data_IF_363356941219
#
_entry.id   IF_363356941219
#
_cell.length_a   1.000
_cell.length_b   1.000
_cell.length_c   1.000
_cell.angle_alpha   90.00
_cell.angle_beta   90.00
_cell.angle_gamma   90.00
#
_symmetry.space_group_name_H-M   'P 1'
#
loop_
_entity.id
_entity.type
_entity.pdbx_description
1 polymer ?
#
# COMPACT_ATOMS: atom_id res chain seq x y z
N UNK A 1 12.73 10.38 -66.18
CA UNK A 1 12.61 10.17 -65.13
C UNK A 1 11.35 10.78 -63.97
N UNK A 2 10.48 9.38 -63.74
CA UNK A 2 9.81 9.11 -62.49
C UNK A 2 10.11 9.34 -61.15
N UNK A 3 9.77 10.23 -60.51
CA UNK A 3 9.67 10.98 -58.92
C UNK A 3 9.04 10.24 -58.49
N UNK A 4 9.07 9.03 -57.59
CA UNK A 4 8.30 7.89 -56.77
C UNK A 4 8.58 8.38 -55.39
N UNK A 5 7.31 9.36 -54.72
CA UNK A 5 7.50 10.31 -53.91
C UNK A 5 6.48 9.24 -52.61
N UNK A 6 7.83 8.58 -51.78
CA UNK A 6 7.15 7.51 -50.73
C UNK A 6 6.56 7.96 -49.25
N UNK A 7 5.65 7.84 -48.91
CA UNK A 7 4.80 8.80 -47.85
C UNK A 7 5.94 7.73 -46.55
N UNK A 8 6.35 8.06 -45.90
CA UNK A 8 6.69 7.67 -44.72
C UNK A 8 6.25 8.03 -43.40
N UNK A 9 4.86 6.76 -43.09
CA UNK A 9 4.13 7.22 -42.08
C UNK A 9 4.48 7.02 -40.66
N UNK A 10 5.08 8.43 -40.01
CA UNK A 10 5.36 7.73 -38.18
C UNK A 10 4.01 7.01 -37.54
N UNK A 11 4.16 6.03 -37.49
CA UNK A 11 3.30 5.21 -36.30
C UNK A 11 3.62 6.15 -34.74
N UNK A 12 2.71 7.31 -34.46
CA UNK A 12 2.76 7.31 -33.64
C UNK A 12 2.51 6.76 -32.57
N UNK A 13 3.24 5.91 -31.31
CA UNK A 13 3.34 5.02 -30.34
C UNK A 13 2.46 5.49 -29.03
N UNK A 14 1.29 5.70 -28.58
CA UNK A 14 0.79 6.43 -27.64
C UNK A 14 1.39 5.59 -26.37
N UNK A 15 2.14 6.32 -25.54
CA UNK A 15 2.07 5.29 -24.21
C UNK A 15 0.87 4.77 -23.39
N UNK A 16 0.46 3.64 -23.37
CA UNK A 16 -0.36 2.82 -22.25
C UNK A 16 -0.08 3.38 -20.77
N UNK A 17 -0.61 4.65 -20.67
CA UNK A 17 -0.53 4.82 -18.82
C UNK A 17 -1.49 3.78 -18.27
N UNK A 18 -0.69 2.74 -17.99
CA UNK A 18 -1.71 1.76 -16.64
C UNK A 18 -1.93 2.63 -15.57
N UNK A 19 -2.96 2.98 -15.52
CA UNK A 19 -3.53 3.58 -14.19
C UNK A 19 -3.55 2.91 -12.87
N UNK A 20 -3.24 1.57 -13.07
CA UNK A 20 -3.77 0.39 -12.07
C UNK A 20 -2.75 -0.10 -11.82
N UNK A 21 -2.43 -0.56 -10.57
CA UNK A 21 -1.15 -1.37 -10.07
C UNK A 21 -1.09 -2.14 -8.92
N UNK A 22 -0.21 -3.08 -8.69
CA UNK A 22 -0.71 -4.21 -7.42
C UNK A 22 1.01 -4.10 -6.67
N UNK A 23 1.08 -4.98 -5.70
CA UNK A 23 2.66 -4.94 -4.88
C UNK A 23 3.05 -5.95 -4.45
N UNK A 24 3.46 -6.97 -5.72
CA UNK A 24 4.07 -8.26 -6.49
C UNK A 24 5.22 -8.43 -4.87
N UNK A 25 6.31 -7.82 -4.59
CA UNK A 25 7.33 -7.92 -4.03
C UNK A 25 7.88 -6.83 -3.16
N UNK A 26 8.61 -7.20 -2.35
CA UNK A 26 9.55 -6.76 -1.02
C UNK A 26 10.50 -6.73 -1.57
N UNK A 27 11.08 -5.09 -0.74
CA UNK A 27 12.76 -4.73 -1.05
C UNK A 27 13.03 -4.76 0.48
N UNK A 28 14.12 -6.10 0.55
CA UNK A 28 15.29 -6.34 1.69
C UNK A 28 16.52 -6.61 1.56
N UNK A 29 16.96 -5.65 2.59
CA UNK A 29 18.55 -5.05 2.46
C UNK A 29 18.75 -4.35 0.92
N UNK A 30 17.83 -3.66 0.31
CA UNK A 30 18.06 -2.93 -0.91
C UNK A 30 17.85 -4.03 -2.17
N UNK A 31 17.90 -4.73 -1.48
CA UNK A 31 16.92 -6.32 -2.77
C UNK A 31 15.60 -6.27 -3.19
N UNK A 32 15.20 -6.42 -4.27
CA UNK A 32 13.70 -6.93 -4.72
C UNK A 32 14.01 -8.20 -4.82
N UNK A 33 12.68 -8.83 -3.81
CA UNK A 33 12.48 -10.93 -3.70
C UNK A 33 11.70 -10.92 -5.16
N UNK A 34 11.98 -11.98 -5.12
CA UNK A 34 10.70 -12.34 -6.52
C UNK A 34 9.32 -12.42 -6.18
N UNK A 35 8.71 -12.31 -7.30
CA UNK A 35 7.23 -11.69 -7.27
C UNK A 35 6.30 -12.90 -6.15
N UNK A 36 5.72 -12.67 -5.45
CA UNK A 36 4.80 -13.33 -4.13
C UNK A 36 5.60 -13.90 -3.29
N UNK A 37 7.09 -14.35 -3.28
CA UNK A 37 7.65 -14.76 -2.52
C UNK A 37 7.58 -14.41 -1.24
N UNK A 38 7.09 -13.57 -0.62
CA UNK A 38 7.44 -12.65 0.80
C UNK A 38 5.89 -11.91 1.09
N UNK A 39 4.98 -12.08 -0.13
CA UNK A 39 3.67 -10.92 0.08
C UNK A 39 2.53 -11.96 -0.91
N UNK A 40 1.56 -11.89 0.03
CA UNK A 40 0.50 -12.92 -0.05
C UNK A 40 -0.37 -11.84 -1.69
N UNK A 41 -0.17 -13.19 -2.71
CA UNK A 41 -0.47 -13.19 -4.07
C UNK A 41 -2.18 -12.76 -3.64
N UNK A 42 -2.37 -12.04 -4.71
CA UNK A 42 -3.96 -11.59 -4.86
C UNK A 42 -4.54 -12.04 -6.22
N UNK A 43 -5.93 -12.28 -6.18
CA UNK A 43 -6.34 -12.92 -7.50
C UNK A 43 -7.28 -11.53 -8.29
N UNK A 44 -7.55 -10.33 -7.78
CA UNK A 44 -8.50 -9.46 -8.81
C UNK A 44 -7.09 -8.40 -9.86
N UNK A 45 -5.90 -9.16 -9.58
CA UNK A 45 -4.85 -8.71 -10.50
C UNK A 45 -4.18 -7.30 -9.69
N UNK A 46 -4.54 -6.35 -10.48
CA UNK A 46 -3.92 -5.01 -10.18
C UNK A 46 -5.76 -4.19 -10.00
N UNK A 47 -6.84 -4.97 -9.77
CA UNK A 47 -7.89 -3.91 -9.53
C UNK A 47 -8.13 -3.61 -8.19
N UNK A 48 -8.62 -2.65 -7.48
CA UNK A 48 -8.75 -1.78 -6.55
C UNK A 48 -9.82 -2.67 -5.78
N UNK A 49 -9.69 -2.77 -4.39
CA UNK A 49 -10.69 -2.87 -3.55
C UNK A 49 -11.67 -1.40 -3.12
N UNK A 50 -12.87 -1.53 -3.03
CA UNK A 50 -13.86 -0.27 -3.15
C UNK A 50 -14.76 -0.64 -1.86
N UNK A 51 -14.84 -1.72 -1.06
CA UNK A 51 -15.63 -2.23 -0.17
C UNK A 51 -15.00 -2.18 1.00
N UNK A 52 -15.13 -0.58 1.93
CA UNK A 52 -14.32 -1.09 3.53
C UNK A 52 -15.29 -2.10 4.46
N UNK A 53 -15.81 -2.69 3.73
CA UNK A 53 -16.33 -3.66 4.47
C UNK A 53 -16.31 -5.29 4.16
N UNK A 54 -15.35 -4.96 3.17
CA UNK A 54 -14.74 -6.59 2.83
C UNK A 54 -13.59 -7.18 3.56
N UNK A 55 -13.09 -8.43 4.04
CA UNK A 55 -12.31 -8.94 4.70
C UNK A 55 -11.25 -8.72 3.43
N UNK A 56 -11.24 -8.49 3.00
CA UNK A 56 -10.25 -8.67 1.56
C UNK A 56 -9.36 -7.35 1.16
N UNK A 57 -9.99 -6.10 2.33
CA UNK A 57 -9.70 -5.14 2.42
C UNK A 57 -8.01 -4.57 3.08
N UNK A 58 -7.98 -5.97 3.90
CA UNK A 58 -7.46 -6.42 4.97
C UNK A 58 -5.60 -7.08 4.08
N UNK A 59 -5.54 -7.67 3.24
CA UNK A 59 -4.63 -8.36 2.71
C UNK A 59 -4.58 -8.19 1.18
N UNK A 60 -5.52 -7.64 1.07
CA UNK A 60 -6.33 -8.28 -0.47
C UNK A 60 -7.16 -9.33 -1.44
N UNK A 61 -7.68 -9.37 -2.13
CA UNK A 61 -8.68 -10.49 -2.65
C UNK A 61 -7.57 -11.44 -2.79
N UNK A 62 -8.24 -12.83 -2.72
CA UNK A 62 -6.89 -13.90 -2.74
C UNK A 62 -5.82 -14.05 -1.43
N UNK A 63 -5.91 -12.70 -1.13
CA UNK A 63 -3.98 -13.15 0.10
C UNK A 63 -4.36 -13.83 1.11
N UNK A 64 -5.87 -14.17 1.42
CA UNK A 64 -5.45 -15.33 2.30
C UNK A 64 -5.76 -16.48 2.09
N UNK A 65 -6.03 -17.15 1.46
CA UNK A 65 -5.89 -18.46 0.57
C UNK A 65 -4.58 -18.10 -0.17
N UNK A 66 -3.36 -17.49 -0.02
CA UNK A 66 -2.36 -17.64 -0.74
C UNK A 66 -1.26 -17.45 0.69
N UNK A 67 -1.58 -17.08 1.55
CA UNK A 67 -1.40 -17.15 2.88
C UNK A 67 0.02 -18.86 3.26
N UNK A 68 -0.42 -19.92 3.05
CA UNK A 68 0.21 -21.10 3.29
C UNK A 68 1.46 -21.22 2.70
N UNK A 69 1.09 -20.67 1.23
CA UNK A 69 2.12 -20.68 0.30
C UNK A 69 3.25 -19.11 0.29
N UNK A 70 2.84 -18.46 0.81
CA UNK A 70 3.75 -17.15 1.11
C UNK A 70 5.01 -17.71 2.17
N UNK A 71 6.31 -17.20 1.55
CA UNK A 71 7.13 -17.76 2.83
C UNK A 71 6.99 -16.51 3.74
N UNK A 72 8.21 -16.73 4.67
CA UNK A 72 8.16 -15.24 5.83
C UNK A 72 9.84 -14.90 5.55
N UNK A 73 10.07 -13.91 5.55
CA UNK A 73 11.57 -13.69 5.40
C UNK A 73 11.98 -12.41 7.01
N UNK A 74 12.97 -12.75 7.06
CA UNK A 74 13.55 -12.59 9.13
C UNK A 74 14.35 -11.60 8.42
N UNK A 75 13.64 -9.94 9.21
CA UNK A 75 14.10 -9.18 9.32
C UNK A 75 14.81 -8.48 10.64
N UNK A 76 15.96 -7.35 10.58
CA UNK A 76 15.82 -6.63 12.03
C UNK A 76 15.24 -5.76 11.92
N UNK A 77 15.00 -5.44 13.76
CA UNK A 77 13.75 -3.97 13.97
C UNK A 77 15.01 -2.97 14.15
N UNK A 78 14.19 -2.22 13.46
CA UNK A 78 15.14 -0.64 12.74
C UNK A 78 15.39 -0.75 11.40
N UNK A 79 15.68 -2.19 10.94
CA UNK A 79 16.07 -2.13 9.21
C UNK A 79 15.14 -1.74 8.32
N UNK A 80 15.63 -1.01 7.47
CA UNK A 80 15.11 -0.87 6.36
C UNK A 80 14.78 -1.86 5.84
N UNK A 81 13.24 -1.50 4.95
CA UNK A 81 12.31 -2.98 4.11
C UNK A 81 11.69 -2.43 2.93
N UNK A 82 10.94 -2.89 2.41
CA UNK A 82 10.12 -1.74 1.53
C UNK A 82 9.00 -3.20 0.49
N UNK A 83 8.35 -2.28 -0.61
CA UNK A 83 7.72 -2.94 -1.50
C UNK A 83 7.62 -2.17 -2.70
N UNK A 84 7.99 -2.82 -3.79
CA UNK A 84 7.63 -2.52 -4.96
C UNK A 84 6.35 -2.65 -5.87
N UNK A 85 5.99 -2.30 -6.74
CA UNK A 85 4.77 -1.86 -7.64
C UNK A 85 5.09 -2.69 -8.94
N UNK A 86 4.05 -3.10 -9.39
CA UNK A 86 4.15 -3.48 -10.82
C UNK A 86 4.35 -2.80 -12.17
N UNK A 87 3.91 -1.42 -11.55
CA UNK A 87 3.52 -0.65 -12.64
C UNK A 87 3.57 0.63 -11.66
N UNK A 88 4.05 2.54 -12.18
CA UNK A 88 3.88 3.36 -11.44
C UNK A 88 2.99 3.71 -10.94
N UNK A 89 2.41 4.35 -9.66
CA UNK A 89 1.73 4.49 -8.74
C UNK A 89 1.08 6.15 -10.08
N UNK A 90 -0.40 5.49 -10.40
CA UNK A 90 -1.15 6.34 -11.51
C UNK A 90 -1.98 7.19 -10.79
N UNK A 91 -2.36 6.79 -9.30
CA UNK A 91 -3.69 7.69 -8.92
C UNK A 91 -2.85 8.42 -8.04
N UNK A 92 -3.36 9.17 -7.86
CA UNK A 92 -3.22 11.05 -6.31
C UNK A 92 -3.66 9.75 -4.85
N UNK A 93 -3.01 10.16 -4.30
CA UNK A 93 -3.44 9.54 -2.61
C UNK A 93 -2.10 9.01 -1.82
N UNK A 94 -2.62 8.75 -0.43
CA UNK A 94 -1.55 8.01 0.26
C UNK A 94 -1.58 7.09 0.32
N UNK A 95 -0.20 6.69 0.80
CA UNK A 95 0.59 5.55 0.73
C UNK A 95 0.44 5.26 2.25
N UNK A 96 0.53 4.29 2.88
CA UNK A 96 -0.06 3.95 4.18
C UNK A 96 0.64 2.44 4.68
N UNK A 97 1.46 2.27 5.64
CA UNK A 97 2.25 0.95 6.14
C UNK A 97 1.91 0.42 7.53
N UNK A 98 0.87 -0.91 7.35
CA UNK A 98 0.63 -0.87 8.99
C UNK A 98 1.29 -2.25 9.13
N UNK A 99 1.63 -2.75 10.84
CA UNK A 99 2.13 -4.22 10.84
C UNK A 99 1.31 -5.23 12.06
N UNK A 100 1.13 -6.05 12.31
CA UNK A 100 -0.19 -6.92 13.02
C UNK A 100 0.85 -7.96 13.76
N UNK A 101 1.22 -8.00 14.31
CA UNK A 101 1.66 -9.19 15.45
C UNK A 101 1.37 -10.62 15.21
N UNK A 102 1.89 -11.46 14.51
CA UNK A 102 0.99 -12.72 14.54
C UNK A 102 0.87 -13.65 16.14
N UNK A 103 0.08 -13.96 16.29
CA UNK A 103 -0.25 -15.05 17.82
C UNK A 103 0.84 -16.46 17.34
N UNK A 104 1.02 -16.58 16.28
CA UNK A 104 1.83 -17.58 15.78
C UNK A 104 2.11 -17.22 14.31
N UNK A 105 2.52 -18.73 13.60
CA UNK A 105 2.54 -18.56 12.00
C UNK A 105 2.05 -17.95 11.31
N UNK A 106 2.60 -16.68 10.52
CA UNK A 106 1.57 -16.08 10.03
C UNK A 106 1.26 -16.53 8.50
N UNK A 107 1.64 -17.73 8.38
CA UNK A 107 0.88 -18.50 7.35
C UNK A 107 -0.45 -19.34 7.04
N UNK A 108 -0.51 -19.04 8.82
CA UNK A 108 -1.64 -19.44 8.78
C UNK A 108 -2.57 -18.90 9.43
N UNK A 109 -2.70 -17.40 9.74
CA UNK A 109 -3.18 -16.16 10.35
C UNK A 109 -3.66 -15.56 9.52
N UNK A 110 -4.52 -15.20 9.44
CA UNK A 110 -5.72 -14.22 8.54
C UNK A 110 -5.57 -12.16 8.73
N UNK A 111 -4.99 -12.44 9.90
CA UNK A 111 -4.84 -10.76 10.64
C UNK A 111 -6.08 -10.26 11.31
N UNK A 112 -7.03 -11.14 11.15
CA UNK A 112 -8.08 -10.21 12.75
C UNK A 112 -8.31 -9.80 13.52
N UNK A 113 -9.29 -8.99 14.04
CA UNK A 113 -9.31 -8.21 15.07
C UNK A 113 -8.53 -7.05 15.04
N UNK A 114 -8.54 -6.15 16.30
CA UNK A 114 -7.84 -4.84 16.65
C UNK A 114 -6.09 -5.17 16.76
N UNK A 115 -5.22 -5.69 16.03
CA UNK A 115 -3.87 -5.87 16.14
C UNK A 115 -3.14 -5.36 15.21
N UNK A 116 -3.80 -4.55 13.88
CA UNK A 116 -2.95 -3.70 13.34
C UNK A 116 -2.74 -2.31 13.84
N UNK A 117 -1.40 -1.81 13.96
CA UNK A 117 -0.65 -0.36 13.92
C UNK A 117 0.11 -0.06 12.94
N UNK A 118 -0.32 1.12 12.34
CA UNK A 118 0.62 2.06 11.37
C UNK A 118 1.89 2.10 11.96
N UNK A 119 2.67 1.76 11.10
CA UNK A 119 4.28 2.20 11.24
C UNK A 119 4.84 3.44 9.85
N UNK A 120 3.99 3.70 9.11
CA UNK A 120 4.55 4.47 8.26
C UNK A 120 3.47 5.22 7.26
N UNK A 121 3.52 6.31 7.22
CA UNK A 121 2.42 7.02 5.67
C UNK A 121 2.93 8.22 5.38
N UNK A 122 2.23 8.12 3.72
CA UNK A 122 3.19 9.46 2.90
C UNK A 122 1.62 9.93 2.33
N UNK A 123 1.84 10.94 2.88
CA UNK A 123 0.73 12.45 2.25
C UNK A 123 1.12 12.96 1.09
N UNK A 124 -0.38 13.76 0.90
CA UNK A 124 0.11 15.11 0.60
C UNK A 124 0.96 16.08 0.80
N UNK A 125 1.89 17.08 -0.15
CA UNK A 125 2.49 18.07 0.31
C UNK A 125 1.41 19.70 -0.11
N UNK A 126 1.98 20.64 0.50
CA UNK A 126 0.47 21.45 0.36
C UNK A 126 1.62 22.76 -0.22
N UNK A 127 2.33 23.10 -1.14
CA UNK A 127 2.89 24.03 -1.85
C UNK A 127 2.20 24.78 -2.23
N UNK A 128 2.40 26.39 -1.42
CA UNK A 128 1.32 27.65 -2.45
C UNK A 128 0.17 27.27 -1.61
N UNK A 129 -0.45 26.43 -0.78
CA UNK A 129 -1.34 26.13 -0.12
C UNK A 129 -2.64 25.41 -0.95
N UNK A 130 -2.14 24.66 -1.98
CA UNK A 130 -2.80 23.69 -2.73
C UNK A 130 -2.42 22.12 -2.63
N UNK A 131 -3.43 21.29 -2.38
CA UNK A 131 -2.93 19.98 -2.07
C UNK A 131 -2.18 19.29 -3.10
N UNK A 132 -0.83 18.42 -2.93
CA UNK A 132 -0.06 17.98 -4.30
C UNK A 132 0.16 16.77 -4.19
N UNK A 133 0.07 15.99 -4.58
CA UNK A 133 0.86 14.24 -4.25
C UNK A 133 1.99 13.64 -4.94
N UNK A 134 2.90 13.95 -4.17
CA UNK A 134 4.47 13.15 -4.28
C UNK A 134 4.43 12.27 -4.72
N UNK A 135 3.68 10.96 -4.15
CA UNK A 135 3.08 9.93 -4.49
C UNK A 135 3.11 9.28 -6.14
N UNK A 136 2.62 10.20 -7.14
CA UNK A 136 2.46 9.83 -8.35
C UNK A 136 3.99 9.26 -8.95
N UNK A 137 3.50 8.30 -10.18
CA UNK A 137 4.70 8.15 -10.46
C UNK A 137 5.80 7.18 -10.00
N UNK A 138 5.89 6.90 -8.43
CA UNK A 138 6.30 6.15 -7.95
C UNK A 138 6.25 4.70 -7.96
N UNK A 139 7.57 3.96 -8.16
CA UNK A 139 7.49 2.44 -8.41
C UNK A 139 7.83 1.50 -7.06
N UNK A 140 7.83 1.96 -5.69
CA UNK A 140 8.63 1.52 -4.49
C UNK A 140 8.43 2.61 -3.52
N UNK A 141 8.39 1.91 -2.61
CA UNK A 141 7.95 2.85 -1.01
C UNK A 141 8.90 1.96 0.13
N UNK A 142 10.39 2.28 0.71
CA UNK A 142 10.99 1.86 1.59
C UNK A 142 10.67 2.41 2.91
N UNK A 143 11.11 1.86 3.69
CA UNK A 143 10.59 2.51 5.51
C UNK A 143 11.23 1.49 6.66
N UNK A 144 11.23 1.79 7.54
CA UNK A 144 11.97 1.29 8.97
C UNK A 144 11.09 0.78 9.41
N UNK A 145 11.37 -0.52 9.62
CA UNK A 145 10.67 -1.35 10.61
C UNK A 145 10.85 -0.82 11.85
N UNK A 146 9.99 -0.35 13.14
CA UNK A 146 10.37 0.43 13.77
C UNK A 146 11.18 -0.43 15.30
N UNK A 147 12.21 0.52 15.59
CA UNK A 147 13.24 -0.28 16.40
C UNK A 147 13.00 -0.94 17.87
N UNK A 148 11.84 -0.37 18.06
CA UNK A 148 10.95 -0.58 19.67
C UNK A 148 10.11 -1.68 19.39
N UNK A 149 10.07 -1.82 18.16
CA UNK A 149 8.88 -3.37 18.20
C UNK A 149 9.25 -4.70 18.41
N UNK A 150 8.54 -5.22 19.28
CA UNK A 150 9.16 -6.86 19.92
C UNK A 150 9.36 -7.87 18.82
N UNK A 151 10.43 -8.83 19.20
CA UNK A 151 10.55 -10.10 18.27
C UNK A 151 9.12 -10.64 18.11
N UNK A 152 9.49 -11.63 16.51
CA UNK A 152 8.50 -12.58 16.34
C UNK A 152 7.67 -12.25 14.85
N UNK A 153 6.89 -13.13 14.49
CA UNK A 153 6.23 -13.12 13.36
C UNK A 153 4.96 -11.96 13.44
N UNK A 154 5.01 -11.25 12.21
CA UNK A 154 3.86 -9.98 11.71
C UNK A 154 3.71 -10.12 10.68
N UNK A 155 2.60 -9.81 10.08
CA UNK A 155 2.09 -9.15 8.96
C UNK A 155 2.39 -7.77 8.30
N UNK A 156 2.62 -7.56 7.67
CA UNK A 156 3.13 -5.88 7.19
C UNK A 156 2.06 -5.69 5.51
N UNK A 157 1.29 -4.89 6.24
CA UNK A 157 -0.23 -4.11 5.37
C UNK A 157 0.51 -2.80 4.54
N UNK A 158 0.83 -2.92 3.68
CA UNK A 158 1.00 -1.71 2.64
C UNK A 158 -0.14 -1.66 1.97
N UNK A 159 -0.96 -0.29 1.71
CA UNK A 159 -1.57 0.28 0.93
C UNK A 159 -1.18 1.51 -0.20
N UNK A 160 -1.95 1.92 -0.87
CA UNK A 160 -2.41 3.39 -1.54
C UNK A 160 -3.86 3.56 -1.92
N UNK A 161 -4.30 4.79 -1.23
CA UNK A 161 -5.84 4.97 -1.45
C UNK A 161 -5.58 5.82 -2.15
N UNK A 162 -5.96 5.46 -3.42
CA UNK A 162 -6.50 6.43 -5.03
C UNK A 162 -7.62 6.88 -4.58
N UNK A 163 -7.49 8.86 -4.28
CA UNK A 163 -8.59 9.27 -4.10
C UNK A 163 -8.90 10.01 -5.18
N UNK A 164 -8.57 9.84 -6.27
CA UNK A 164 -9.06 10.58 -7.64
C UNK A 164 -10.83 11.07 -8.22
N UNK A 165 -11.46 9.91 -8.02
CA UNK A 165 -12.75 9.91 -7.43
C UNK A 165 -13.51 10.26 -6.04
N UNK A 166 -12.48 10.59 -5.22
CA UNK A 166 -12.97 10.47 -3.98
C UNK A 166 -14.05 11.41 -3.46
N UNK A 167 -14.31 12.32 -4.68
CA UNK A 167 -15.86 13.46 -4.47
C UNK A 167 -17.19 12.56 -4.33
N UNK A 168 -16.46 10.80 -5.14
CA UNK A 168 -18.12 10.30 -4.72
C UNK A 168 -18.15 9.19 -4.03
N UNK A 169 -19.24 9.31 -3.14
CA UNK A 169 -19.32 8.63 -2.08
C UNK A 169 -18.84 6.83 -2.18
N UNK A 170 -18.00 6.11 -1.53
CA UNK A 170 -17.69 4.98 -2.04
C UNK A 170 -16.69 5.26 -3.03
N UNK A 171 -16.15 5.98 -3.72
CA UNK A 171 -15.57 6.08 -4.92
C UNK A 171 -13.46 5.87 -4.50
N UNK A 172 -13.79 6.01 -3.39
CA UNK A 172 -12.08 5.99 -3.54
C UNK A 172 -11.56 4.27 -3.82
N UNK A 173 -10.62 4.40 -3.69
CA UNK A 173 -10.04 3.22 -4.40
C UNK A 173 -8.60 2.40 -3.26
N UNK A 174 -8.33 0.90 -3.08
CA UNK A 174 -7.92 0.45 -2.03
C UNK A 174 -6.83 -0.47 -2.57
N UNK A 175 -5.33 -0.18 -3.30
CA UNK A 175 -4.75 -0.96 -3.49
C UNK A 175 -3.48 -1.32 -2.38
N UNK A 176 -4.10 -2.80 -2.05
CA UNK A 176 -3.53 -3.59 -0.75
C UNK A 176 -2.66 -4.73 -1.05
N UNK A 177 -1.65 -4.93 -0.33
CA UNK A 177 -1.21 -6.00 -0.04
C UNK A 177 -0.09 -6.41 1.57
N UNK A 178 -0.23 -7.85 1.58
CA UNK A 178 0.47 -8.25 3.00
C UNK A 178 1.65 -8.57 2.74
N UNK A 179 2.99 -8.34 3.22
CA UNK A 179 4.31 -9.19 3.17
C UNK A 179 4.12 -9.88 4.72
N UNK A 180 4.70 -11.37 4.76
CA UNK A 180 4.84 -12.00 5.83
C UNK A 180 6.50 -12.11 6.36
N UNK A 181 6.57 -11.31 7.62
CA UNK A 181 8.06 -11.21 8.07
C UNK A 181 8.26 -11.78 10.12
N UNK A 182 9.53 -12.00 9.95
CA UNK A 182 10.05 -12.45 11.26
C UNK A 182 10.78 -11.29 11.79
N UNK A 183 9.95 -10.54 12.62
CA UNK A 183 11.33 -9.21 12.96
C UNK A 183 12.16 -10.27 14.03
N UNK A 184 13.54 -9.73 14.16
CA UNK A 184 14.72 -10.32 15.14
C UNK A 184 15.16 -9.41 15.58
N UNK A 185 15.88 -9.42 16.85
CA UNK A 185 16.60 -8.15 17.69
C UNK A 185 15.69 -6.89 17.97
N UNK A 186 14.36 -7.19 18.56
CA UNK A 186 13.38 -6.31 18.33
C UNK A 186 13.46 -5.84 19.86
N UNK A 187 12.75 -4.74 20.55
CA UNK A 187 12.50 -4.03 21.36
C UNK A 187 11.45 -3.96 22.30
N UNK A 188 10.80 -3.83 23.22
CA UNK A 188 10.05 -4.34 24.40
C UNK A 188 9.13 -2.86 24.14
N UNK A 189 8.80 -2.55 22.97
CA UNK A 189 7.68 -1.51 22.95
C UNK A 189 6.50 -1.80 23.22
N UNK A 190 4.89 -1.07 22.92
CA UNK A 190 3.79 -1.32 22.44
C UNK A 190 3.46 -1.04 21.96
N UNK A 191 2.75 -1.46 20.64
CA UNK A 191 2.22 -1.02 19.39
C UNK A 191 0.99 -0.41 19.54
N UNK A 192 0.73 0.85 19.00
CA UNK A 192 -0.53 1.19 19.25
C UNK A 192 -0.89 2.63 19.03
N UNK A 193 -2.01 3.06 18.90
CA UNK A 193 -3.30 2.43 18.83
C UNK A 193 -3.51 1.31 17.55
N UNK A 194 -4.20 0.27 17.96
CA UNK A 194 -4.53 -1.14 17.49
C UNK A 194 -5.78 -0.54 17.00
N UNK A 195 -6.09 -1.07 15.81
CA UNK A 195 -7.03 -1.17 14.79
C UNK A 195 -7.68 -2.51 13.88
N UNK A 196 -8.57 -2.78 13.23
CA UNK A 196 -8.98 -3.67 12.33
C UNK A 196 -9.01 -3.36 10.85
N UNK A 197 -8.76 -4.39 10.19
CA UNK A 197 -9.22 -4.29 9.14
C UNK A 197 -10.25 -5.68 8.51
N UNK A 198 -11.49 -5.71 7.97
CA UNK A 198 -11.95 -4.10 7.60
C UNK A 198 -12.55 -3.45 9.18
N UNK A 199 -12.63 -2.30 9.72
CA UNK A 199 -13.14 -1.52 10.65
C UNK A 199 -12.71 -0.29 10.81
N UNK A 200 -10.99 -0.11 10.62
CA UNK A 200 -10.26 1.19 10.60
C UNK A 200 -10.81 2.26 10.07
N UNK A 201 -11.52 2.09 9.00
CA UNK A 201 -12.21 3.14 8.13
C UNK A 201 -13.45 2.85 7.64
N UNK A 202 -13.76 4.25 7.27
CA UNK A 202 -15.50 4.34 7.70
C UNK A 202 -15.72 5.59 5.27
N UNK A 203 -16.55 5.20 5.19
CA UNK A 203 -16.66 5.69 3.55
C UNK A 203 -16.63 7.54 4.34
N UNK A 204 -17.44 7.94 5.47
CA UNK A 204 -17.12 9.84 6.06
C UNK A 204 -16.45 9.67 6.12
N UNK A 205 -15.07 9.27 6.32
CA UNK A 205 -13.59 9.62 7.07
C UNK A 205 -13.26 10.53 5.76
N UNK A 206 -12.78 12.15 6.45
CA UNK A 206 -12.49 12.92 5.43
C UNK A 206 -11.14 13.27 5.09
N UNK A 207 -10.65 11.84 5.07
CA UNK A 207 -9.59 11.36 4.18
C UNK A 207 -10.09 10.31 3.00
N UNK A 208 -11.29 9.93 3.00
CA UNK A 208 -11.70 8.89 1.99
C UNK A 208 -12.97 9.73 1.05
N UNK A 209 -13.67 10.30 2.02
CA UNK A 209 -15.09 10.74 0.67
C UNK A 209 -14.56 12.68 1.05
N UNK A 210 -14.14 13.33 0.08
CA UNK A 210 -13.58 14.55 -0.06
C UNK A 210 -13.15 14.97 -1.46
N UNK A 211 -13.78 16.15 -1.79
CA UNK A 211 -12.95 16.84 -3.42
C UNK A 211 -11.84 17.13 -3.28
N UNK A 212 -11.01 16.37 -4.28
CA UNK A 212 -9.58 16.87 -4.15
C UNK A 212 -9.35 17.67 -4.97
N UNK A 213 -10.44 18.25 -6.07
CA UNK A 213 -9.99 19.37 -6.89
C UNK A 213 -10.83 20.80 -6.75
N UNK A 214 -11.55 20.86 -6.29
CA UNK A 214 -12.58 22.10 -6.01
C UNK A 214 -13.11 22.55 -4.97
N UNK A 215 -13.00 23.50 -4.45
CA UNK A 215 -11.62 24.07 -4.23
C UNK A 215 -10.84 23.00 -3.89
N UNK A 216 -9.41 23.46 -3.89
CA UNK A 216 -8.45 22.22 -3.68
C UNK A 216 -8.33 22.33 -2.19
N UNK A 217 -8.10 21.54 -1.47
CA UNK A 217 -8.23 21.30 -0.03
C UNK A 217 -6.66 21.76 0.08
N UNK A 218 -7.03 22.70 1.62
CA UNK A 218 -5.60 22.98 2.41
C UNK A 218 -4.69 22.12 3.30
N UNK A 219 -5.60 20.89 3.30
CA UNK A 219 -5.16 20.01 4.68
C UNK A 219 -5.46 18.67 4.48
N UNK A 220 -5.40 17.81 4.79
CA UNK A 220 -5.55 16.03 4.17
C UNK A 220 -5.39 15.37 5.37
N UNK A 221 -6.32 14.78 6.04
CA UNK A 221 -6.34 13.81 7.38
C UNK A 221 -5.80 12.09 7.00
N UNK A 222 -5.09 11.98 7.10
CA UNK A 222 -4.83 10.83 6.24
C UNK A 222 -5.18 9.66 7.17
N UNK A 223 -6.48 8.57 6.69
CA UNK A 223 -7.34 7.61 7.73
C UNK A 223 -6.12 6.92 8.41
N UNK A 224 -7.60 6.32 9.34
CA UNK A 224 -6.76 5.14 10.04
C UNK A 224 -6.06 5.97 11.71
N UNK A 225 -5.44 5.49 12.76
CA UNK A 225 -4.28 5.85 13.48
C UNK A 225 -3.53 6.42 13.29
N UNK A 226 -2.61 6.92 14.01
CA UNK A 226 -1.70 8.03 13.56
C UNK A 226 -0.40 6.91 13.62
N UNK A 227 0.69 7.27 13.43
CA UNK A 227 2.06 6.13 13.12
C UNK A 227 2.24 5.94 14.88
N UNK A 228 2.80 4.68 14.93
CA UNK A 228 3.53 4.35 15.59
C UNK A 228 4.96 4.60 15.97
N UNK A 229 5.72 5.36 16.47
CA UNK A 229 6.82 6.02 16.48
C UNK A 229 7.96 4.60 16.58
N UNK A 230 7.59 3.96 17.60
CA UNK A 230 8.45 2.61 17.71
C UNK A 230 9.97 2.92 18.23
#
# INVERSE_FOLDING_TARGET
>A
MKLTTGFAGLLSVAPTVYAHYKWPAMIIKGQVTGDYQYVRENTNNINPLLDLNSLDLRCNEGGLASASKTGTVTVSAGSKVGFTLSNSIGHIGPVLVYMAKAPGDPSQWDGSGEVWFKINEWGPDFPGGSIQWPQLGLMSYEFNIPAAVPSGTYLVRIEHIGVHNAANYGGAQFFVACGQVEVVSGGSGQPGPLVAFPGAYSNDDPGIYFNNYYPPPKSYTIPGPPVWTG
#
